data_IF_627208617177
#
_entry.id   IF_627208617177
#
_cell.length_a   1.000
_cell.length_b   1.000
_cell.length_c   1.000
_cell.angle_alpha   90.00
_cell.angle_beta   90.00
_cell.angle_gamma   90.00
#
_symmetry.space_group_name_H-M   'P 1'
#
loop_
_entity.id
_entity.type
_entity.pdbx_description
1 polymer ?
#
# COMPACT_ATOMS: atom_id res chain seq x y z
N UNK A 1 31.99 -2.13 1.33
CA UNK A 1 31.33 -2.90 2.36
C UNK A 1 31.69 -4.29 2.90
N UNK A 2 32.07 -4.75 3.95
CA UNK A 2 32.41 -5.95 4.42
C UNK A 2 31.60 -7.25 4.21
N UNK A 3 31.81 -7.82 3.10
CA UNK A 3 30.66 -9.08 2.73
C UNK A 3 30.86 -10.67 3.81
N UNK A 4 30.72 -10.37 5.20
CA UNK A 4 30.81 -11.55 5.93
C UNK A 4 29.83 -12.04 6.39
N UNK A 5 29.46 -13.25 5.48
CA UNK A 5 28.38 -14.31 5.42
C UNK A 5 27.83 -14.56 6.49
N UNK A 6 28.86 -14.84 7.99
CA UNK A 6 28.32 -14.99 8.66
C UNK A 6 26.85 -13.74 9.45
N UNK A 7 27.54 -12.46 9.33
CA UNK A 7 26.71 -11.44 9.53
C UNK A 7 25.07 -11.78 8.98
N UNK A 8 25.28 -12.19 7.95
CA UNK A 8 24.18 -12.06 6.65
C UNK A 8 23.33 -13.41 7.62
N UNK A 9 24.20 -14.59 7.58
CA UNK A 9 23.36 -16.00 8.16
C UNK A 9 23.24 -15.42 9.69
N UNK A 10 23.43 -14.65 10.41
CA UNK A 10 22.63 -13.94 12.05
C UNK A 10 21.58 -13.07 11.84
N UNK A 11 21.76 -11.99 10.92
CA UNK A 11 20.69 -11.40 10.67
C UNK A 11 19.69 -12.49 10.34
N UNK A 12 19.55 -12.99 9.24
CA UNK A 12 18.43 -14.13 9.06
C UNK A 12 18.14 -14.80 9.71
N UNK A 13 18.67 -15.66 10.54
CA UNK A 13 18.56 -16.58 11.46
C UNK A 13 17.63 -15.17 12.77
N UNK A 14 18.29 -14.69 13.39
CA UNK A 14 17.59 -13.62 14.81
C UNK A 14 16.23 -13.54 13.63
N UNK A 15 16.04 -12.91 12.54
CA UNK A 15 14.36 -12.09 11.64
C UNK A 15 13.93 -13.22 11.28
N UNK A 16 13.81 -14.32 11.68
CA UNK A 16 13.08 -16.12 11.37
C UNK A 16 12.66 -16.16 12.63
N UNK A 17 13.42 -15.96 13.68
CA UNK A 17 13.49 -16.75 15.05
C UNK A 17 12.10 -15.30 15.37
N UNK A 18 12.05 -13.89 15.42
CA UNK A 18 11.96 -12.98 15.46
C UNK A 18 10.58 -13.04 14.84
N UNK A 19 10.25 -12.96 14.09
CA UNK A 19 9.24 -13.45 13.00
C UNK A 19 7.89 -14.22 13.20
N UNK A 20 8.96 -15.69 13.22
CA UNK A 20 8.19 -17.17 14.13
C UNK A 20 7.05 -16.84 15.28
N UNK A 21 8.40 -16.09 16.67
CA UNK A 21 8.16 -15.59 17.81
C UNK A 21 6.46 -14.27 17.33
N UNK A 22 6.35 -13.34 16.47
CA UNK A 22 5.54 -12.72 16.31
C UNK A 22 4.60 -13.24 16.10
N UNK A 23 4.82 -14.25 15.07
CA UNK A 23 3.37 -15.03 14.33
C UNK A 23 2.62 -15.95 15.43
N UNK A 24 3.63 -16.48 16.29
CA UNK A 24 2.65 -16.99 17.05
C UNK A 24 2.16 -16.43 18.16
N UNK A 25 3.14 -14.87 18.91
CA UNK A 25 2.87 -14.35 20.15
C UNK A 25 1.60 -13.42 19.90
N UNK A 26 1.41 -13.00 18.65
CA UNK A 26 0.02 -11.63 18.27
C UNK A 26 -0.83 -12.66 17.58
N UNK A 27 -2.14 -12.73 17.62
CA UNK A 27 -3.09 -13.22 16.92
C UNK A 27 -3.45 -12.74 15.75
N UNK A 28 -3.19 -11.22 16.20
CA UNK A 28 -3.75 -10.22 14.88
C UNK A 28 -2.73 -10.52 13.85
N UNK A 29 -1.48 -11.04 13.54
CA UNK A 29 -0.77 -11.14 12.85
C UNK A 29 -0.81 -12.30 11.99
N UNK A 30 -0.93 -13.40 13.05
CA UNK A 30 -1.59 -14.45 12.20
C UNK A 30 -2.57 -14.61 11.46
N UNK A 31 -3.62 -14.02 11.99
CA UNK A 31 -5.02 -13.82 11.21
C UNK A 31 -4.54 -12.96 9.84
N UNK A 32 -4.13 -12.27 9.79
CA UNK A 32 -3.54 -11.71 8.64
C UNK A 32 -2.87 -11.96 7.68
N UNK A 33 -2.00 -12.96 8.17
CA UNK A 33 -1.11 -14.35 6.95
C UNK A 33 -1.94 -15.41 6.93
N UNK A 34 -2.99 -15.48 7.48
CA UNK A 34 -3.95 -16.71 6.99
C UNK A 34 -4.90 -15.91 6.08
N UNK A 35 -5.75 -15.02 6.46
CA UNK A 35 -6.18 -14.26 5.28
C UNK A 35 -5.66 -14.22 4.15
N UNK A 36 -4.48 -13.80 3.99
CA UNK A 36 -3.73 -13.51 2.74
C UNK A 36 -3.17 -14.70 2.31
N UNK A 37 -2.44 -15.66 2.74
CA UNK A 37 -2.00 -17.24 2.37
C UNK A 37 -3.74 -17.97 2.09
N UNK A 38 -4.85 -17.68 2.68
CA UNK A 38 -6.20 -18.61 1.93
C UNK A 38 -7.52 -18.04 2.81
N UNK A 39 -7.49 -16.74 1.90
CA UNK A 39 -8.77 -15.87 1.88
C UNK A 39 -9.94 -16.41 1.21
N UNK A 40 -10.28 -17.19 0.67
CA UNK A 40 -11.25 -18.23 0.14
C UNK A 40 -11.16 -19.63 0.93
N UNK A 41 -11.97 -20.30 1.90
CA UNK A 41 -12.65 -21.56 2.31
C UNK A 41 -13.90 -22.23 1.77
N UNK A 42 -13.71 -23.14 1.87
CA UNK A 42 -14.95 -24.48 1.28
C UNK A 42 -15.86 -24.95 2.39
N UNK A 43 -14.65 -25.14 3.32
CA UNK A 43 -15.38 -25.16 4.66
C UNK A 43 -15.74 -24.03 5.54
N UNK A 44 -16.39 -23.80 6.49
CA UNK A 44 -17.03 -22.81 7.66
C UNK A 44 -15.42 -22.83 8.71
N UNK A 45 -14.86 -21.88 8.83
CA UNK A 45 -13.60 -21.45 9.69
C UNK A 45 -14.56 -21.10 11.04
N UNK A 46 -14.33 -20.72 11.76
CA UNK A 46 -14.39 -19.76 13.54
C UNK A 46 -14.30 -18.63 12.97
N UNK A 47 -14.86 -17.50 12.84
CA UNK A 47 -13.95 -16.11 12.56
C UNK A 47 -14.40 -15.83 13.81
N UNK A 48 -13.06 -14.92 14.13
CA UNK A 48 -12.51 -14.33 15.55
C UNK A 48 -13.27 -13.20 15.55
N UNK A 49 -14.46 -12.57 14.76
CA UNK A 49 -14.78 -11.32 14.57
C UNK A 49 -15.96 -11.30 15.47
N UNK A 50 -16.80 -12.50 15.16
CA UNK A 50 -18.21 -12.82 14.73
C UNK A 50 -18.58 -13.91 15.70
N UNK A 51 -17.45 -14.95 15.88
CA UNK A 51 -17.49 -16.21 17.18
C UNK A 51 -17.91 -17.52 16.10
N UNK A 52 -18.84 -17.19 14.85
CA UNK A 52 -19.59 -17.95 14.38
C UNK A 52 -18.67 -18.33 12.77
N UNK A 53 -19.36 -20.27 12.66
CA UNK A 53 -18.57 -20.72 11.58
C UNK A 53 -19.41 -20.47 10.49
N UNK A 54 -18.49 -19.28 9.72
CA UNK A 54 -18.43 -19.36 8.27
C UNK A 54 -17.43 -19.34 7.11
N UNK A 55 -17.83 -19.63 6.12
CA UNK A 55 -16.74 -19.09 5.16
C UNK A 55 -15.73 -17.84 5.37
N UNK A 56 -14.06 -18.33 5.38
CA UNK A 56 -13.42 -17.34 5.70
C UNK A 56 -13.91 -15.78 4.66
N UNK A 57 -14.18 -16.05 3.27
CA UNK A 57 -14.79 -15.17 2.64
C UNK A 57 -15.83 -14.11 2.77
N UNK A 58 -16.73 -14.44 3.74
CA UNK A 58 -17.93 -14.11 4.61
C UNK A 58 -17.70 -13.51 6.00
N UNK A 59 -16.31 -13.48 6.27
CA UNK A 59 -16.19 -12.63 7.50
C UNK A 59 -14.69 -12.08 7.53
N UNK A 60 -13.38 -13.08 8.13
CA UNK A 60 -12.36 -12.55 8.33
C UNK A 60 -11.20 -11.97 6.93
N UNK A 61 -11.56 -12.43 5.82
CA UNK A 61 -11.08 -11.86 4.67
C UNK A 61 -12.35 -11.37 3.70
N UNK A 62 -13.58 -10.94 4.30
CA UNK A 62 -14.29 -10.34 3.59
C UNK A 62 -13.88 -9.29 2.60
N UNK A 63 -13.45 -7.95 3.35
CA UNK A 63 -13.11 -6.76 2.53
C UNK A 63 -11.68 -7.24 1.26
N UNK A 64 -10.79 -8.31 1.75
CA UNK A 64 -9.82 -8.08 0.87
C UNK A 64 -10.23 -8.84 -0.62
N UNK A 65 -11.98 -10.03 0.05
CA UNK A 65 -12.01 -10.69 -1.28
C UNK A 65 -13.10 -9.88 -2.01
N UNK A 66 -13.93 -9.27 -1.36
CA UNK A 66 -14.48 -7.88 -2.03
C UNK A 66 -13.89 -6.80 -2.80
N UNK A 67 -12.87 -6.30 -2.36
CA UNK A 67 -12.08 -5.86 -3.20
C UNK A 67 -11.43 -6.46 -4.43
N UNK A 68 -11.08 -7.62 -4.06
CA UNK A 68 -10.45 -8.59 -5.38
C UNK A 68 -12.00 -9.10 -6.54
N UNK A 69 -12.89 -8.84 -6.18
CA UNK A 69 -14.09 -9.06 -7.03
C UNK A 69 -14.43 -7.75 -7.46
N UNK A 70 -14.30 -6.37 -7.24
CA UNK A 70 -14.88 -5.23 -7.65
C UNK A 70 -13.44 -4.82 -8.49
N UNK A 71 -12.11 -5.08 -7.99
CA UNK A 71 -11.03 -5.05 -9.28
C UNK A 71 -11.60 -5.77 -10.61
N UNK A 72 -11.99 -7.29 -10.42
CA UNK A 72 -12.21 -7.99 -11.24
C UNK A 72 -13.60 -7.53 -12.18
N UNK A 73 -14.39 -6.51 -12.05
CA UNK A 73 -15.53 -6.28 -12.25
C UNK A 73 -15.19 -5.34 -13.02
N UNK A 74 -14.31 -4.17 -13.32
CA UNK A 74 -13.70 -3.53 -13.60
C UNK A 74 -12.69 -3.66 -15.07
N UNK A 75 -12.54 -5.11 -15.27
CA UNK A 75 -12.19 -5.08 -16.74
C UNK A 75 -11.07 -4.29 -17.24
N UNK A 76 -10.68 -4.07 -18.30
CA UNK A 76 -10.00 -3.27 -18.99
C UNK A 76 -9.50 -1.91 -19.19
N UNK A 77 -11.74 -1.80 -19.17
CA UNK A 77 -11.48 -0.21 -19.26
C UNK A 77 -12.95 0.84 -17.92
N UNK A 78 -12.66 -0.20 -17.16
CA UNK A 78 -13.94 0.89 -16.06
C UNK A 78 -15.14 -0.10 -16.45
N UNK A 79 -16.26 0.52 -15.32
CA UNK A 79 -17.55 0.33 -15.34
C UNK A 79 -18.12 1.58 -16.18
N UNK A 80 -17.15 3.24 -15.73
CA UNK A 80 -17.55 4.42 -15.67
C UNK A 80 -17.73 4.77 -14.47
N UNK A 81 -16.91 5.81 -14.40
CA UNK A 81 -17.00 7.24 -13.27
C UNK A 81 -18.24 7.39 -12.56
N UNK A 82 -18.35 6.71 -11.09
CA UNK A 82 -19.39 6.93 -10.59
C UNK A 82 -20.33 5.83 -10.64
N UNK A 83 -20.08 5.10 -11.46
CA UNK A 83 -20.99 4.21 -12.33
C UNK A 83 -20.30 2.52 -11.53
N UNK A 84 -19.54 2.87 -10.44
CA UNK A 84 -19.46 1.20 -9.78
C UNK A 84 -20.27 1.26 -8.69
N UNK A 85 -20.38 -0.53 -7.89
CA UNK A 85 -21.77 -0.38 -7.39
C UNK A 85 -20.88 -0.96 -6.22
N UNK A 86 -20.82 0.00 -5.17
CA UNK A 86 -20.16 -0.08 -3.72
C UNK A 86 -21.08 -0.21 -2.84
N UNK A 87 -22.01 -0.03 -2.82
CA UNK A 87 -23.24 -0.15 -2.22
C UNK A 87 -24.49 -0.90 -2.19
N UNK A 88 -25.01 -1.96 -0.91
CA UNK A 88 -25.83 -2.76 -1.40
C UNK A 88 -27.03 -2.61 -1.32
N UNK A 89 -28.15 -2.78 -1.68
CA UNK A 89 -29.44 -2.71 -2.05
C UNK A 89 -29.87 -1.92 -0.83
N UNK A 90 -29.64 -2.01 0.79
CA UNK A 90 -29.88 -1.68 1.63
C UNK A 90 -29.02 -0.36 1.78
N UNK A 91 -28.18 -0.03 1.24
CA UNK A 91 -27.78 1.12 1.75
C UNK A 91 -26.35 1.11 2.19
N UNK A 92 -25.87 0.06 2.58
CA UNK A 92 -24.59 -0.53 3.52
C UNK A 92 -23.54 -0.42 2.46
N UNK A 93 -22.33 0.21 2.79
CA UNK A 93 -20.89 -0.45 2.17
C UNK A 93 -20.60 -1.71 2.16
N UNK A 94 -20.67 -1.92 0.86
CA UNK A 94 -20.39 -3.69 0.15
C UNK A 94 -18.80 -3.75 0.34
N UNK A 95 -17.97 -2.47 0.73
CA UNK A 95 -16.17 -2.81 1.59
C UNK A 95 -16.63 -2.04 2.40
N UNK A 96 -16.30 -2.69 3.61
CA UNK A 96 -16.07 -1.75 4.66
C UNK A 96 -14.83 -0.52 4.31
N UNK A 97 -14.96 0.11 4.82
CA UNK A 97 -13.75 1.34 4.77
C UNK A 97 -13.36 1.46 3.25
N UNK A 98 -13.90 1.15 2.63
CA UNK A 98 -13.93 1.00 0.93
C UNK A 98 -12.52 2.26 0.36
N UNK A 99 -12.85 3.88 1.18
CA UNK A 99 -12.59 5.43 1.02
C UNK A 99 -11.14 5.06 1.41
N UNK A 100 -10.93 4.19 2.74
CA UNK A 100 -9.55 4.60 3.09
C UNK A 100 -8.22 3.84 2.61
N UNK A 101 -8.22 2.46 3.03
CA UNK A 101 -7.65 1.56 2.77
C UNK A 101 -7.80 0.29 1.19
N UNK A 102 -8.99 0.69 0.84
CA UNK A 102 -9.53 -0.31 -0.68
C UNK A 102 -9.98 1.05 -1.70
N UNK A 103 -9.89 2.31 -1.48
CA UNK A 103 -9.46 3.01 -2.43
C UNK A 103 -9.06 2.65 -4.35
N UNK A 104 -7.76 2.08 -4.09
CA UNK A 104 -7.46 1.26 -4.91
C UNK A 104 -8.42 -0.16 -5.81
N UNK A 105 -9.14 -0.49 -5.21
CA UNK A 105 -10.14 -1.27 -5.87
C UNK A 105 -11.68 -0.67 -6.54
N UNK A 106 -12.23 0.73 -5.93
CA UNK A 106 -12.91 1.43 -6.06
C UNK A 106 -12.66 2.26 -7.72
N UNK A 107 -11.17 2.69 -7.90
CA UNK A 107 -10.53 3.18 -8.61
C UNK A 107 -10.42 2.05 -10.15
N UNK A 108 -10.21 0.70 -10.00
CA UNK A 108 -9.61 -0.30 -10.26
C UNK A 108 -11.12 -0.70 -11.16
N UNK A 109 -12.16 -0.37 -10.51
CA UNK A 109 -13.76 -1.06 -10.82
C UNK A 109 -14.15 0.31 -11.92
N UNK A 110 -13.87 1.56 -11.45
CA UNK A 110 -14.93 2.31 -11.94
C UNK A 110 -14.23 2.89 -13.49
N UNK A 111 -12.83 2.87 -13.21
CA UNK A 111 -11.88 3.35 -14.72
C UNK A 111 -10.85 2.01 -15.23
N UNK A 112 -10.95 0.79 -14.48
CA UNK A 112 -10.54 -0.63 -14.70
C UNK A 112 -9.35 -0.61 -14.65
N UNK A 113 -8.49 -1.50 -15.49
CA UNK A 113 -6.91 -1.43 -15.30
C UNK A 113 -6.44 -0.47 -15.67
N UNK A 114 -6.70 0.20 -17.05
CA UNK A 114 -5.87 1.48 -17.68
C UNK A 114 -6.09 2.18 -17.03
N UNK A 115 -7.16 2.73 -16.47
CA UNK A 115 -7.09 4.28 -15.06
C UNK A 115 -6.27 3.18 -14.13
N UNK A 116 -5.87 2.38 -13.57
CA UNK A 116 -5.48 1.43 -12.22
C UNK A 116 -4.01 1.71 -11.91
N UNK A 117 -3.62 1.78 -13.58
CA UNK A 117 -2.43 1.23 -14.36
C UNK A 117 -1.67 2.75 -14.53
N UNK A 118 -2.55 3.63 -15.02
CA UNK A 118 -2.19 5.39 -14.87
C UNK A 118 -1.56 5.60 -14.06
N UNK A 119 -2.66 5.29 -12.89
CA UNK A 119 -2.13 5.89 -11.80
C UNK A 119 -1.02 5.82 -10.59
N UNK A 120 -0.64 4.31 -10.99
CA UNK A 120 0.66 4.02 -10.83
C UNK A 120 1.46 4.38 -11.40
N UNK A 121 1.67 4.43 -12.69
CA UNK A 121 2.78 5.31 -13.62
C UNK A 121 2.69 7.08 -13.22
N UNK A 122 1.86 7.99 -12.81
CA UNK A 122 1.75 8.55 -12.08
C UNK A 122 2.67 8.58 -10.99
N UNK A 123 2.65 7.69 -9.85
CA UNK A 123 3.44 7.62 -8.83
C UNK A 123 4.77 7.12 -9.21
N UNK A 124 5.06 6.37 -10.03
CA UNK A 124 6.21 6.20 -10.45
C UNK A 124 7.25 6.94 -11.02
N UNK A 125 6.53 8.24 -11.84
CA UNK A 125 7.00 9.61 -12.36
C UNK A 125 7.32 10.07 -11.06
N UNK A 126 6.75 10.39 -10.26
CA UNK A 126 6.76 11.36 -8.74
C UNK A 126 8.06 10.31 -8.02
N UNK A 127 8.35 9.29 -8.24
CA UNK A 127 9.44 8.90 -7.46
C UNK A 127 10.44 9.09 -8.55
N UNK A 128 10.65 9.37 -9.97
CA UNK A 128 11.30 9.33 -10.84
C UNK A 128 12.02 10.31 -10.65
N UNK A 129 11.00 11.48 -10.32
CA UNK A 129 11.43 12.86 -10.15
C UNK A 129 11.86 12.98 -8.83
N UNK A 130 11.66 12.58 -7.64
CA UNK A 130 12.07 12.65 -6.05
C UNK A 130 13.65 11.78 -6.24
N UNK A 131 14.11 11.29 -7.04
CA UNK A 131 14.82 10.21 -6.98
C UNK A 131 16.22 11.40 -7.99
N UNK A 132 15.92 12.16 -9.29
CA UNK A 132 16.86 12.92 -9.90
C UNK A 132 16.78 13.75 -9.07
N UNK A 133 15.92 14.68 -8.18
CA UNK A 133 16.27 15.81 -7.30
C UNK A 133 17.20 15.22 -5.97
N UNK A 134 17.46 14.25 -5.65
CA UNK A 134 18.11 13.24 -4.88
C UNK A 134 19.72 13.07 -5.26
N UNK A 135 19.36 13.17 -7.08
CA UNK A 135 21.08 12.88 -7.74
C UNK A 135 21.77 14.27 -7.88
N UNK A 136 20.23 15.34 -7.57
CA UNK A 136 20.87 16.55 -8.36
C UNK A 136 21.51 17.46 -7.10
N UNK A 137 21.05 17.09 -5.79
CA UNK A 137 21.85 17.47 -4.75
C UNK A 137 22.79 17.31 -4.43
N UNK A 138 23.65 18.62 -4.02
CA UNK A 138 25.10 18.98 -3.84
C UNK A 138 25.49 17.94 -2.55
N UNK A 139 24.80 18.34 -1.35
CA UNK A 139 25.44 18.17 -0.01
C UNK A 139 24.65 16.27 0.01
N UNK A 140 25.41 15.86 1.00
CA UNK A 140 25.48 13.78 1.48
C UNK A 140 23.44 14.62 2.09
N UNK A 141 23.75 15.37 2.97
CA UNK A 141 22.34 14.96 3.80
C UNK A 141 21.07 15.26 2.56
N UNK A 142 20.75 16.21 2.07
CA UNK A 142 19.56 16.53 1.23
C UNK A 142 19.50 15.24 -0.09
N UNK A 143 20.43 14.66 -0.52
CA UNK A 143 20.57 13.67 -1.23
C UNK A 143 20.31 12.17 -0.62
N UNK A 144 20.74 12.14 1.30
CA UNK A 144 20.05 10.80 1.08
C UNK A 144 18.33 11.65 2.13
N UNK A 145 18.16 12.86 1.90
CA UNK A 145 16.73 13.22 2.44
C UNK A 145 15.85 12.85 1.57
N UNK A 146 16.24 13.57 0.33
CA UNK A 146 15.03 13.43 -0.69
C UNK A 146 15.01 12.15 -1.41
N UNK A 147 16.07 11.27 -0.74
CA UNK A 147 16.48 9.49 -1.50
C UNK A 147 15.17 9.20 -0.73
N UNK A 148 14.94 9.21 0.64
CA UNK A 148 14.29 8.65 1.58
C UNK A 148 13.31 9.31 1.67
N UNK A 149 12.94 10.24 1.44
CA UNK A 149 11.50 10.66 0.94
C UNK A 149 10.24 10.20 0.07
N UNK A 150 11.38 10.03 -1.12
CA UNK A 150 10.96 9.42 -2.11
C UNK A 150 10.71 7.99 -2.36
N UNK A 151 11.66 7.11 -1.37
CA UNK A 151 11.62 5.51 -1.28
C UNK A 151 10.00 5.44 -0.42
N UNK A 152 10.09 6.35 0.84
CA UNK A 152 9.40 6.18 1.89
C UNK A 152 7.51 6.22 0.95
N UNK A 153 7.54 7.36 0.17
CA UNK A 153 6.11 7.27 -0.39
C UNK A 153 6.27 6.33 -1.79
N UNK A 154 7.10 5.63 -1.67
CA UNK A 154 7.34 4.07 -3.15
C UNK A 154 7.05 3.25 -2.42
N UNK A 155 7.77 2.91 -0.81
CA UNK A 155 7.11 1.72 -0.36
C UNK A 155 5.76 1.92 0.29
N UNK A 156 5.25 3.09 0.83
CA UNK A 156 3.67 3.24 1.12
C UNK A 156 3.18 2.60 0.37
N UNK A 157 3.53 3.22 -0.96
CA UNK A 157 2.36 2.85 -2.37
C UNK A 157 2.65 1.80 -2.57
N UNK A 158 3.46 1.01 -2.60
CA UNK A 158 3.83 -0.39 -3.05
C UNK A 158 3.18 -1.63 -1.91
N UNK A 159 3.02 -1.09 -0.74
CA UNK A 159 2.41 -1.90 0.80
C UNK A 159 0.89 -1.80 0.28
N UNK A 160 0.52 -0.79 0.17
CA UNK A 160 -1.34 -0.63 0.23
C UNK A 160 -1.65 -1.32 -0.97
N UNK A 161 -0.79 -0.97 -2.42
CA UNK A 161 -1.53 -1.62 -3.17
C UNK A 161 -1.00 -3.42 -3.79
N UNK A 162 -0.06 -3.36 -3.39
CA UNK A 162 0.50 -4.45 -3.11
C UNK A 162 -0.19 -5.14 -2.32
N UNK A 163 -1.16 -5.22 -0.82
CA UNK A 163 -1.77 -5.77 -0.22
C UNK A 163 -3.23 -5.83 -0.14
N UNK A 164 -3.77 -4.60 -1.23
CA UNK A 164 -4.95 -5.35 -2.30
C UNK A 164 -5.23 -6.07 -3.51
N UNK A 165 -3.69 -5.99 -4.09
CA UNK A 165 -3.35 -7.09 -5.03
C UNK A 165 -2.80 -8.53 -4.60
N UNK A 166 -3.24 -8.30 -2.92
CA UNK A 166 -2.56 -9.87 -2.30
C UNK A 166 -1.02 -10.04 -2.71
N UNK A 167 -0.29 -9.23 -3.33
CA UNK A 167 1.27 -9.48 -3.76
C UNK A 167 1.83 -9.75 -1.85
N UNK A 168 1.23 -8.94 -1.08
CA UNK A 168 1.74 -8.85 0.58
C UNK A 168 0.58 -8.68 1.22
N UNK A 169 0.71 -9.34 2.47
CA UNK A 169 -0.65 -8.85 3.67
C UNK A 169 -0.74 -7.93 4.14
N UNK A 170 -2.03 -7.61 3.80
CA UNK A 170 -2.66 -6.19 3.95
C UNK A 170 -2.35 -5.86 5.54
N UNK A 171 -1.74 -4.49 4.98
CA UNK A 171 -1.69 -3.73 6.55
C UNK A 171 -2.77 -2.23 6.85
N UNK A 172 -3.09 -2.14 6.19
CA UNK A 172 -4.40 -1.32 6.29
C UNK A 172 -3.93 0.52 6.33
N UNK A 173 -3.07 0.93 5.61
CA UNK A 173 -1.93 1.72 5.44
C UNK A 173 -3.15 3.09 4.12
N UNK A 174 -2.80 4.26 4.38
CA UNK A 174 -3.44 5.01 3.25
C UNK A 174 -2.57 4.88 1.73
N UNK A 175 -3.38 4.80 0.32
CA UNK A 175 -3.10 5.40 -0.59
C UNK A 175 -2.64 6.76 -0.18
N UNK A 176 -1.13 7.02 -0.91
CA UNK A 176 -0.90 8.70 -1.07
C UNK A 176 -1.40 9.39 -1.99
N UNK A 177 -2.36 10.60 -1.72
CA UNK A 177 -3.02 11.63 -2.11
C UNK A 177 -4.63 11.17 -2.64
N UNK A 178 -4.86 9.91 -2.41
CA UNK A 178 -5.77 9.10 -2.96
C UNK A 178 -6.93 8.71 -1.81
N UNK A 179 -6.61 8.16 -1.20
CA UNK A 179 -7.51 7.86 0.26
C UNK A 179 -7.97 8.67 1.02
N UNK A 180 -8.81 8.50 1.67
CA UNK A 180 -9.37 9.43 3.03
C UNK A 180 -8.62 9.03 4.17
N UNK A 181 -7.62 10.26 4.50
CA UNK A 181 -7.04 10.02 5.96
C UNK A 181 -6.61 11.19 6.20
N UNK A 182 -6.75 12.17 6.71
CA UNK A 182 -6.89 13.94 7.35
C UNK A 182 -5.20 13.85 7.58
N UNK A 183 -4.50 13.35 8.32
CA UNK A 183 -3.01 13.30 8.57
C UNK A 183 -1.93 12.67 7.97
N UNK A 184 -2.91 11.48 6.75
CA UNK A 184 -1.78 11.04 6.16
C UNK A 184 -1.51 11.98 4.70
N UNK A 185 -2.88 13.24 4.46
CA UNK A 185 -2.63 13.83 3.36
C UNK A 185 -1.82 15.15 3.91
N UNK A 186 -1.74 15.40 5.20
CA UNK A 186 -0.12 16.56 5.66
C UNK A 186 0.66 16.02 5.57
N UNK A 187 0.95 14.59 5.97
CA UNK A 187 2.31 14.05 5.48
C UNK A 187 2.85 14.17 4.45
N UNK A 188 2.07 13.58 3.49
CA UNK A 188 2.35 13.60 1.33
C UNK A 188 2.65 14.77 1.60
N UNK A 189 2.32 16.01 1.78
CA UNK A 189 2.51 17.36 1.59
C UNK A 189 3.88 17.80 1.83
N UNK A 190 3.90 17.06 3.79
CA UNK A 190 5.29 17.33 4.13
C UNK A 190 6.48 16.91 3.06
N UNK A 191 6.39 15.37 2.78
CA UNK A 191 7.01 14.87 1.54
C UNK A 191 7.31 15.67 0.00
N UNK A 192 6.39 16.36 0.16
CA UNK A 192 6.63 17.18 -1.19
C UNK A 192 7.08 18.10 -1.13
N UNK A 193 6.89 19.29 0.25
CA UNK A 193 7.54 20.52 0.37
C UNK A 193 9.09 20.04 0.81
N UNK A 194 9.26 19.04 1.84
CA UNK A 194 10.84 18.85 1.42
C UNK A 194 11.18 18.33 0.13
N UNK A 195 11.34 17.69 -0.51
CA UNK A 195 11.58 17.55 -1.87
C UNK A 195 11.87 18.48 -2.92
N UNK A 196 10.76 19.99 -2.45
CA UNK A 196 10.49 20.69 -2.78
C UNK A 196 11.77 21.66 -2.63
N UNK A 197 11.40 21.87 -1.27
CA UNK A 197 13.36 22.36 -0.74
C UNK A 197 14.17 22.07 -1.02
N UNK A 198 14.65 20.87 -1.06
CA UNK A 198 15.81 20.37 -1.55
C UNK A 198 16.18 20.28 -3.46
N UNK A 199 14.83 20.35 -4.21
CA UNK A 199 14.79 20.61 -5.49
C UNK A 199 15.61 22.12 -5.34
N UNK A 200 14.95 23.29 -4.83
CA UNK A 200 14.75 24.59 -4.89
C UNK A 200 16.90 24.92 -4.38
N UNK A 201 16.98 24.35 -3.42
CA UNK A 201 18.61 24.39 -3.26
C UNK A 201 19.86 24.05 -3.93
N UNK A 202 19.22 22.52 -4.75
CA UNK A 202 20.12 22.43 -5.74
C UNK A 202 20.28 22.97 -6.64
N UNK A 203 19.26 23.50 -7.37
CA UNK A 203 19.14 24.66 -7.86
C UNK A 203 19.46 26.34 -8.31
N UNK A 204 19.83 26.24 -7.21
CA UNK A 204 19.98 27.82 -6.72
C UNK A 204 21.69 27.91 -6.37
N UNK A 205 22.31 26.66 -6.13
CA UNK A 205 24.07 26.54 -6.04
C UNK A 205 24.28 26.27 -7.48
N UNK A 206 23.68 26.01 -8.35
CA UNK A 206 23.95 25.96 -9.60
C UNK A 206 23.98 26.84 -10.35
N UNK A 207 23.05 27.60 -10.45
CA UNK A 207 22.97 28.90 -10.78
C UNK A 207 24.31 30.02 -10.22
N UNK A 208 24.74 30.14 -9.08
CA UNK A 208 25.86 30.80 -8.37
C UNK A 208 27.11 30.18 -9.24
N UNK A 209 27.11 29.16 -9.67
CA UNK A 209 28.21 28.42 -10.22
C UNK A 209 28.60 28.40 -11.34
#
# INVERSE_FOLDING_TARGET
>A
ATARVKFIAAFIGLFIVGSVAVYQGTPHVRERVVNWLHPWTSHAVCCALTGQKTPRQECASYQLVQSLYSIGHGGYGGTGLGSGVFTTPQGHPLIPYLNTDFIYSAVAQEIGLIGASALLLIYMVFCLRGFRVALAANDGFSKLLAAGLTFGFALQTFVIVGGILRVIPLTGITLPFVSYGGSSVIANFLVVAGLMLVSHRANSERGAA
#
